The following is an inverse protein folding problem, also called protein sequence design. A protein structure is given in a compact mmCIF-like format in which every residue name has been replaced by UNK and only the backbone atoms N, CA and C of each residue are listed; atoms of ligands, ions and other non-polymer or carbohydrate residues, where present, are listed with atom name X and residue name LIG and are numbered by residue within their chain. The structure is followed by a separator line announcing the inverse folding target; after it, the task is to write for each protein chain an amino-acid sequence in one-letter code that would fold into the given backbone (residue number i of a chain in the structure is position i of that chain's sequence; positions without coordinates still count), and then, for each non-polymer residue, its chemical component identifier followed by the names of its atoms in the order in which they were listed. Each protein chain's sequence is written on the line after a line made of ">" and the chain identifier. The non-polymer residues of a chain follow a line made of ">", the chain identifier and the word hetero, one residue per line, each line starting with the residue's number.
data_IF_175091465636
#
_entry.id   IF_175091465636
#
_cell.length_a   1.000
_cell.length_b   1.000
_cell.length_c   1.000
_cell.angle_alpha   90.00
_cell.angle_beta   90.00
_cell.angle_gamma   90.00
#
_symmetry.space_group_name_H-M   'P 1'
#
loop_
_entity.id
_entity.type
_entity.pdbx_description
1 polymer ?
#
# COMPACT_ATOMS: atom_id res chain seq x y z
N UNK A 1 8.12 -11.63 -19.86
CA UNK A 1 7.64 -10.57 -18.85
C UNK A 1 6.37 -10.79 -18.77
N UNK A 2 6.19 -11.46 -17.30
CA UNK A 2 4.96 -12.00 -16.39
C UNK A 2 4.27 -10.69 -15.45
N UNK A 3 2.87 -11.07 -15.11
CA UNK A 3 2.53 -9.58 -14.63
C UNK A 3 3.06 -10.07 -12.94
N UNK A 4 3.43 -10.89 -12.55
CA UNK A 4 3.93 -11.24 -11.48
C UNK A 4 5.54 -10.12 -11.48
N UNK A 5 6.18 -10.12 -12.10
CA UNK A 5 7.17 -9.65 -12.65
C UNK A 5 6.78 -8.05 -12.42
N UNK A 6 5.63 -7.61 -12.85
CA UNK A 6 5.65 -6.30 -13.22
C UNK A 6 5.19 -5.28 -11.62
N UNK A 7 4.52 -6.39 -10.95
CA UNK A 7 3.77 -5.35 -9.76
C UNK A 7 4.37 -4.89 -8.83
N UNK A 8 6.28 -5.42 -8.50
CA UNK A 8 6.91 -4.73 -7.76
C UNK A 8 7.18 -3.07 -8.42
N UNK A 9 6.78 -2.72 -9.86
CA UNK A 9 7.39 -1.71 -10.68
C UNK A 9 5.90 -0.97 -10.52
N UNK A 10 4.91 -1.51 -10.69
CA UNK A 10 3.74 -0.45 -10.35
C UNK A 10 3.98 1.07 -9.66
N UNK A 11 2.83 1.90 -9.91
CA UNK A 11 2.77 3.47 -8.77
C UNK A 11 1.97 2.33 -8.04
N UNK A 12 1.27 3.29 -6.89
CA UNK A 12 0.03 3.04 -5.96
C UNK A 12 -1.17 2.72 -6.70
N UNK A 13 -1.48 3.56 -7.24
CA UNK A 13 -2.73 3.95 -8.36
C UNK A 13 -2.95 2.58 -9.06
N UNK A 14 -2.05 2.33 -9.40
CA UNK A 14 -1.83 1.41 -10.29
C UNK A 14 -2.05 0.13 -9.49
N UNK A 15 -1.45 -0.32 -8.61
CA UNK A 15 -1.30 -1.25 -7.48
C UNK A 15 -2.80 -1.45 -7.13
N UNK A 16 -3.42 -0.62 -6.81
CA UNK A 16 -4.92 -0.22 -6.09
C UNK A 16 -5.84 -0.84 -7.12
N UNK A 17 -5.57 -0.10 -8.01
CA UNK A 17 -6.37 -0.62 -9.28
C UNK A 17 -6.56 -1.93 -9.36
N UNK A 18 -4.80 -2.51 -9.97
CA UNK A 18 -5.04 -4.01 -10.36
C UNK A 18 -5.24 -4.67 -9.49
N UNK A 19 -4.87 -4.56 -8.12
CA UNK A 19 -5.54 -5.34 -6.31
C UNK A 19 -7.36 -5.70 -7.01
N UNK A 20 -7.97 -4.36 -6.84
CA UNK A 20 -9.74 -4.07 -7.30
C UNK A 20 -10.21 -4.67 -8.16
N UNK A 21 -9.24 -4.91 -9.33
CA UNK A 21 -10.31 -6.01 -10.33
C UNK A 21 -9.60 -7.43 -10.28
N UNK A 22 -8.26 -7.80 -9.79
CA UNK A 22 -8.15 -8.82 -9.43
C UNK A 22 -9.34 -9.45 -8.51
N UNK A 23 -9.52 -8.50 -7.33
CA UNK A 23 -10.74 -9.33 -6.34
C UNK A 23 -11.72 -9.48 -7.00
N UNK A 24 -12.60 -8.87 -7.87
CA UNK A 24 -13.28 -8.04 -9.07
C UNK A 24 -13.22 -9.80 -9.42
N UNK A 25 -12.74 -9.57 -10.12
CA UNK A 25 -12.29 -10.92 -10.99
C UNK A 25 -12.75 -12.24 -10.48
N UNK A 26 -12.25 -12.51 -9.32
CA UNK A 26 -12.19 -13.74 -8.96
C UNK A 26 -13.52 -14.13 -8.10
N UNK A 27 -14.48 -13.30 -7.93
CA UNK A 27 -15.45 -13.43 -7.62
C UNK A 27 -16.66 -13.94 -9.07
N UNK A 28 -16.41 -12.67 -10.04
CA UNK A 28 -17.49 -12.54 -10.64
C UNK A 28 -17.21 -13.11 -12.19
N UNK A 29 -15.53 -13.35 -12.71
CA UNK A 29 -15.11 -13.58 -13.75
C UNK A 29 -15.00 -15.25 -14.32
N UNK A 30 -15.31 -15.48 -15.28
CA UNK A 30 -15.17 -16.50 -15.62
C UNK A 30 -14.24 -18.07 -15.15
N UNK A 31 -14.46 -18.99 -15.30
CA UNK A 31 -13.81 -19.77 -14.86
C UNK A 31 -12.12 -19.51 -15.12
N UNK A 32 -11.27 -19.33 -16.04
CA UNK A 32 -10.12 -18.38 -16.56
C UNK A 32 -9.51 -17.97 -15.96
N UNK A 33 -10.60 -16.72 -15.96
CA UNK A 33 -10.35 -15.12 -15.13
C UNK A 33 -10.29 -15.51 -13.67
N UNK A 34 -11.29 -16.30 -12.91
CA UNK A 34 -10.69 -16.38 -11.64
C UNK A 34 -9.32 -17.44 -11.10
N UNK A 35 -8.96 -18.18 -12.10
CA UNK A 35 -7.58 -19.24 -11.91
C UNK A 35 -6.81 -17.74 -11.57
N UNK A 36 -6.68 -17.33 -13.30
CA UNK A 36 -5.84 -16.00 -13.33
C UNK A 36 -5.48 -15.05 -11.79
N UNK A 37 -6.65 -14.85 -11.52
CA UNK A 37 -6.71 -13.79 -10.17
C UNK A 37 -6.46 -14.32 -8.73
N UNK A 38 -6.57 -15.68 -8.84
CA UNK A 38 -6.34 -16.93 -7.94
C UNK A 38 -4.84 -16.99 -7.81
N UNK A 39 -3.75 -16.63 -9.14
CA UNK A 39 -2.56 -16.68 -9.21
C UNK A 39 -1.74 -15.76 -8.52
N UNK A 40 -2.17 -14.55 -8.94
CA UNK A 40 -1.84 -13.18 -8.54
C UNK A 40 -2.14 -12.23 -7.66
N UNK A 41 -3.28 -12.27 -6.97
CA UNK A 41 -3.75 -11.93 -5.87
C UNK A 41 -2.98 -11.95 -4.17
N UNK A 42 -2.07 -13.33 -4.43
CA UNK A 42 -1.53 -13.24 -3.37
C UNK A 42 -0.01 -12.35 -3.08
N UNK A 43 0.41 -12.04 -4.29
CA UNK A 43 1.35 -11.28 -4.88
C UNK A 43 0.77 -9.72 -5.16
N UNK A 44 -0.15 -9.35 -5.36
CA UNK A 44 -0.46 -7.94 -5.20
C UNK A 44 -1.00 -7.75 -3.23
N UNK A 45 -1.26 -8.60 -3.01
CA UNK A 45 -1.44 -8.22 -1.51
C UNK A 45 -0.77 -8.08 -0.38
N UNK A 46 0.59 -9.26 -0.87
CA UNK A 46 1.75 -8.89 -0.34
C UNK A 46 2.21 -7.57 -0.60
N UNK A 47 2.72 -6.76 -1.86
CA UNK A 47 2.95 -5.65 -2.22
C UNK A 47 2.26 -4.58 -1.68
N UNK A 48 0.98 -4.44 -1.60
CA UNK A 48 -0.05 -3.22 -1.02
C UNK A 48 0.07 -3.75 0.52
N UNK A 49 0.24 -4.72 1.51
CA UNK A 49 0.35 -4.33 2.96
C UNK A 49 2.19 -3.80 2.62
N UNK A 50 3.12 -4.30 2.35
CA UNK A 50 4.79 -3.91 2.24
C UNK A 50 4.53 -2.44 2.34
N UNK A 51 3.66 -1.77 1.22
CA UNK A 51 3.67 0.01 1.23
C UNK A 51 3.06 0.50 2.42
N UNK A 52 1.70 -0.39 2.52
CA UNK A 52 1.05 0.27 3.92
C UNK A 52 1.74 0.06 5.08
N UNK A 53 2.66 -0.30 5.13
CA UNK A 53 3.90 -0.46 6.60
C UNK A 53 4.49 0.19 6.62
N UNK A 54 5.51 0.97 5.00
CA UNK A 54 6.34 1.95 5.10
C UNK A 54 5.49 3.24 5.24
N UNK A 55 4.42 3.60 4.69
CA UNK A 55 3.47 4.85 4.53
C UNK A 55 3.18 4.62 6.00
N UNK A 56 2.72 3.75 7.11
CA UNK A 56 2.73 4.14 8.35
C UNK A 56 3.57 4.39 9.22
N UNK A 57 5.03 3.94 8.73
CA UNK A 57 6.12 4.10 9.29
C UNK A 57 6.31 5.41 9.10
N UNK A 58 6.50 5.88 7.82
CA UNK A 58 6.79 7.43 7.63
C UNK A 58 5.79 8.96 8.30
N UNK A 59 4.71 8.17 8.28
CA UNK A 59 3.53 8.47 8.97
C UNK A 59 3.35 8.77 10.55
N UNK A 60 4.23 7.43 11.22
CA UNK A 60 4.10 7.55 12.39
C UNK A 60 5.66 8.32 13.11
N UNK A 61 6.82 8.15 11.80
CA UNK A 61 8.35 9.44 11.99
C UNK A 61 7.56 11.01 11.85
N UNK A 62 6.77 11.35 10.74
CA UNK A 62 6.15 12.75 11.06
C UNK A 62 5.42 13.12 11.98
N UNK A 63 4.59 12.23 12.75
CA UNK A 63 3.63 12.90 14.01
C UNK A 63 5.07 12.70 15.28
N UNK A 64 5.40 11.85 15.20
CA UNK A 64 6.74 12.49 16.68
C UNK A 64 7.46 13.43 16.47
N UNK A 65 8.21 13.94 14.96
CA UNK A 65 8.72 14.96 14.87
C UNK A 65 7.62 16.73 15.22
N UNK A 66 6.53 16.66 14.48
CA UNK A 66 5.92 17.63 15.04
C UNK A 66 5.72 18.22 16.76
N UNK A 67 5.29 16.67 17.11
CA UNK A 67 5.16 16.54 18.60
C UNK A 67 6.06 17.42 19.20
N UNK A 68 7.46 16.71 18.96
CA UNK A 68 8.79 17.45 19.55
C UNK A 68 8.68 19.01 19.16
N UNK A 69 8.61 18.86 17.79
CA UNK A 69 8.39 20.48 17.84
C UNK A 69 7.75 20.99 18.12
N UNK A 70 6.34 21.07 18.20
CA UNK A 70 5.50 21.90 19.54
C UNK A 70 5.67 21.97 20.65
N UNK A 71 6.40 20.93 21.49
CA UNK A 71 6.92 20.68 22.96
C UNK A 71 8.15 22.23 22.75
N UNK A 72 9.07 21.76 22.12
CA UNK A 72 9.71 22.86 21.86
C UNK A 72 9.47 24.40 21.60
N UNK A 73 8.74 24.68 21.03
CA UNK A 73 8.19 26.11 20.91
C UNK A 73 7.51 26.30 21.76
N UNK A 74 6.20 25.76 22.62
CA UNK A 74 5.29 25.86 24.14
C UNK A 74 6.79 25.69 25.12
N UNK A 75 7.78 25.38 25.24
CA UNK A 75 8.85 25.58 26.03
C UNK A 75 10.03 27.27 25.62
N UNK A 76 10.24 27.40 24.60
CA UNK A 76 10.62 28.63 24.24
C UNK A 76 9.58 29.53 24.65
N UNK A 77 8.45 29.67 24.45
CA UNK A 77 7.58 30.28 25.01
C UNK A 77 6.77 30.88 26.05
N UNK A 78 7.49 29.76 27.03
CA UNK A 78 7.10 29.69 28.57
C UNK A 78 8.55 30.35 29.37
N UNK A 79 9.62 30.67 28.77
CA UNK A 79 10.96 31.10 28.91
C UNK A 79 11.03 32.70 29.07
#
# INVERSE_FOLDING_TARGET
>A
MTLIERIPLLNDQELVTLLANARRLDIVGTPAQRLAAAEVLPVLELEASKRRQVNLEAATKKRGATAAAKRKAAAAEAA
#
